data_IF_577553576427
#
_entry.id   IF_577553576427
#
_cell.length_a   1.000
_cell.length_b   1.000
_cell.length_c   1.000
_cell.angle_alpha   90.00
_cell.angle_beta   90.00
_cell.angle_gamma   90.00
#
_symmetry.space_group_name_H-M   'P 1'
#
loop_
_entity.id
_entity.type
_entity.pdbx_description
1 polymer ?
#
# COMPACT_ATOMS: atom_id res chain seq x y z
N UNK A 1 -40.68 10.78 12.97
CA UNK A 1 -40.33 9.53 14.00
C UNK A 1 -41.07 8.41 14.75
N UNK A 2 -40.90 7.14 13.64
CA UNK A 2 -41.06 5.93 14.80
C UNK A 2 -40.67 4.35 13.80
N UNK A 3 -39.61 4.18 14.63
CA UNK A 3 -38.70 3.35 14.11
C UNK A 3 -39.86 1.52 13.65
N UNK A 4 -39.81 1.00 12.27
CA UNK A 4 -40.66 0.02 12.61
C UNK A 4 -39.50 -1.42 11.54
N UNK A 5 -38.77 -2.12 12.03
CA UNK A 5 -38.38 -3.21 11.42
C UNK A 5 -37.17 -3.65 10.42
N UNK A 6 -36.18 -4.26 11.22
CA UNK A 6 -35.25 -4.79 11.04
C UNK A 6 -35.54 -6.07 11.72
N UNK A 7 -36.37 -7.21 11.30
CA UNK A 7 -36.40 -8.34 11.86
C UNK A 7 -35.31 -9.60 11.11
N UNK A 8 -34.93 -10.25 11.86
CA UNK A 8 -34.36 -11.58 11.35
C UNK A 8 -32.86 -11.79 11.02
N UNK A 9 -31.93 -12.25 11.76
CA UNK A 9 -31.50 -13.40 12.05
C UNK A 9 -30.78 -14.00 11.23
N UNK A 10 -29.43 -14.06 12.55
CA UNK A 10 -28.33 -15.24 12.02
C UNK A 10 -27.54 -14.74 10.44
N UNK A 11 -26.49 -13.50 11.26
CA UNK A 11 -24.95 -13.72 10.59
C UNK A 11 -24.36 -13.75 12.15
N UNK A 12 -24.04 -14.84 12.50
CA UNK A 12 -23.27 -15.06 13.59
C UNK A 12 -21.31 -14.75 13.07
N UNK A 13 -21.41 -13.34 13.11
CA UNK A 13 -19.87 -12.69 12.84
C UNK A 13 -19.06 -13.37 13.25
N UNK A 14 -17.87 -13.69 12.81
CA UNK A 14 -16.94 -15.16 13.02
C UNK A 14 -15.86 -14.37 13.98
N UNK A 15 -16.27 -13.01 14.49
CA UNK A 15 -15.36 -12.39 15.28
C UNK A 15 -15.38 -12.71 16.97
N UNK A 16 -16.42 -13.64 17.33
CA UNK A 16 -16.24 -14.10 18.99
C UNK A 16 -15.78 -14.99 19.01
N UNK A 17 -15.75 -16.28 17.97
CA UNK A 17 -15.04 -16.91 18.21
C UNK A 17 -13.00 -16.79 18.28
N UNK A 18 -12.80 -15.89 17.65
CA UNK A 18 -11.29 -15.69 17.19
C UNK A 18 -10.89 -14.39 18.13
N UNK A 19 -11.95 -13.93 18.67
CA UNK A 19 -11.29 -12.74 20.06
C UNK A 19 -11.09 -13.92 21.26
N UNK A 20 -11.92 -15.02 20.90
CA UNK A 20 -11.77 -15.92 22.34
C UNK A 20 -9.97 -16.73 22.29
N UNK A 21 -10.17 -17.27 20.91
CA UNK A 21 -8.16 -17.52 20.43
C UNK A 21 -7.73 -16.38 21.38
N UNK A 22 -7.86 -15.34 21.10
CA UNK A 22 -6.40 -14.43 21.42
C UNK A 22 -6.04 -13.93 22.87
N UNK A 23 -7.38 -14.39 23.37
CA UNK A 23 -7.60 -14.58 25.22
C UNK A 23 -6.84 -15.64 25.54
N UNK A 24 -6.61 -17.15 24.54
CA UNK A 24 -6.43 -18.05 25.40
C UNK A 24 -4.94 -18.48 25.18
N UNK A 25 -4.03 -17.29 24.65
CA UNK A 25 -2.84 -17.16 24.51
C UNK A 25 -1.69 -18.43 23.64
N UNK A 26 -3.06 -18.78 22.58
CA UNK A 26 -2.38 -19.71 21.72
C UNK A 26 -2.18 -18.99 20.27
N UNK A 27 -0.97 -18.59 20.30
CA UNK A 27 -0.32 -17.93 18.85
C UNK A 27 -1.07 -18.70 18.07
N UNK A 28 -1.58 -18.38 16.77
CA UNK A 28 -1.57 -18.75 15.30
C UNK A 28 -0.37 -19.67 14.64
N UNK A 29 -0.36 -20.80 14.38
CA UNK A 29 0.52 -21.45 13.77
C UNK A 29 0.67 -20.99 12.66
N UNK A 30 1.81 -19.92 11.99
CA UNK A 30 2.23 -19.67 10.71
C UNK A 30 1.70 -20.57 9.16
N UNK A 31 1.63 -21.58 10.04
CA UNK A 31 1.15 -23.00 8.19
C UNK A 31 -0.31 -23.00 7.88
N UNK A 32 -1.12 -21.89 8.53
CA UNK A 32 -2.75 -22.02 7.98
C UNK A 32 -3.14 -20.36 7.10
N UNK A 33 -2.16 -19.87 6.83
CA UNK A 33 -2.76 -19.02 6.31
C UNK A 33 -2.58 -19.28 4.72
N UNK A 34 -3.43 -19.67 4.06
CA UNK A 34 -3.17 -19.77 2.44
C UNK A 34 -4.63 -18.46 2.00
N UNK A 35 -4.91 -17.52 2.86
CA UNK A 35 -5.67 -16.54 3.33
C UNK A 35 -5.38 -15.16 2.34
N UNK A 36 -4.43 -15.16 2.22
CA UNK A 36 -4.32 -13.80 1.82
C UNK A 36 -3.78 -12.91 0.26
N UNK A 37 -3.55 -13.12 -0.64
CA UNK A 37 -3.58 -12.63 -2.35
C UNK A 37 -4.26 -11.73 -2.45
N UNK A 38 -5.58 -11.87 -2.61
CA UNK A 38 -6.62 -10.85 -2.83
C UNK A 38 -6.93 -9.90 -2.38
N UNK A 39 -7.09 -10.02 -0.94
CA UNK A 39 -6.97 -8.84 -0.44
C UNK A 39 -5.57 -7.67 -0.37
N UNK A 40 -4.46 -7.74 -0.03
CA UNK A 40 -3.91 -6.70 0.02
C UNK A 40 -3.71 -6.11 -1.25
N UNK A 41 -4.11 -6.89 -2.78
CA UNK A 41 -3.91 -6.50 -3.92
C UNK A 41 -5.09 -5.35 -4.19
N UNK A 42 -6.44 -6.00 -3.77
CA UNK A 42 -7.88 -4.66 -4.08
C UNK A 42 -7.22 -3.37 -2.83
N UNK A 43 -6.50 -3.57 -1.68
CA UNK A 43 -6.78 -2.84 -0.56
C UNK A 43 -5.06 -1.73 -1.71
N UNK A 44 -4.30 -1.97 -1.68
CA UNK A 44 -3.58 -1.16 -2.14
C UNK A 44 -3.92 -0.90 -3.70
N UNK A 45 -4.91 -1.28 -4.67
CA UNK A 45 -5.73 -0.83 -5.90
C UNK A 45 -6.06 0.79 -5.32
N UNK A 46 -7.52 -0.01 -3.98
CA UNK A 46 -8.48 1.31 -3.26
C UNK A 46 -7.62 2.57 -2.86
N UNK A 47 -6.28 2.04 -2.02
CA UNK A 47 -5.23 3.40 -1.91
C UNK A 47 -4.83 3.82 -3.02
N UNK A 48 -4.23 3.15 -4.10
CA UNK A 48 -3.42 4.01 -5.01
C UNK A 48 -4.52 4.87 -6.01
N UNK A 49 -5.75 3.98 -5.74
CA UNK A 49 -6.91 5.06 -6.60
C UNK A 49 -7.23 6.46 -5.96
N UNK A 50 -7.33 6.51 -4.91
CA UNK A 50 -7.75 7.54 -3.61
C UNK A 50 -6.20 8.23 -3.69
N UNK A 51 -5.13 7.92 -3.80
CA UNK A 51 -3.60 9.21 -4.64
C UNK A 51 -3.79 9.72 -5.69
N UNK A 52 -4.38 8.93 -7.19
CA UNK A 52 -4.72 9.04 -7.82
C UNK A 52 -5.80 10.31 -7.75
N UNK A 53 -7.12 10.22 -7.50
CA UNK A 53 -7.67 10.72 -7.68
C UNK A 53 -7.48 12.49 -6.87
N UNK A 54 -5.90 12.35 -5.87
CA UNK A 54 -6.09 13.58 -5.22
C UNK A 54 -4.92 14.39 -5.96
N UNK A 55 -4.44 13.68 -7.18
CA UNK A 55 -3.13 13.55 -7.55
C UNK A 55 -3.57 14.33 -9.12
N UNK A 56 -4.71 14.31 -9.10
CA UNK A 56 -5.37 14.15 -10.75
C UNK A 56 -4.81 15.69 -11.50
N UNK A 57 -4.19 15.61 -12.46
CA UNK A 57 -3.56 16.33 -13.55
C UNK A 57 -2.55 16.65 -13.33
N UNK A 58 -1.46 16.00 -12.14
CA UNK A 58 -0.05 16.59 -12.85
C UNK A 58 1.35 14.69 -12.92
N UNK A 59 1.98 14.94 -12.56
CA UNK A 59 2.66 14.19 -13.36
C UNK A 59 3.15 12.69 -12.85
N UNK A 60 2.39 12.77 -11.02
CA UNK A 60 2.46 11.41 -10.70
C UNK A 60 1.64 10.45 -11.28
N UNK A 61 -0.01 11.15 -11.23
CA UNK A 61 -1.07 10.84 -11.44
C UNK A 61 -0.85 9.33 -12.66
N UNK A 62 0.20 9.47 -13.89
CA UNK A 62 0.23 8.37 -14.72
C UNK A 62 1.40 7.41 -14.32
N UNK A 63 2.38 7.61 -13.44
CA UNK A 63 3.16 6.75 -12.48
C UNK A 63 2.01 6.15 -11.39
N UNK A 64 1.18 6.57 -10.86
CA UNK A 64 0.24 5.62 -10.06
C UNK A 64 -0.52 5.01 -11.59
N UNK A 65 -0.95 5.04 -12.31
CA UNK A 65 -1.30 4.30 -13.44
C UNK A 65 -0.84 3.32 -13.34
N UNK A 66 0.28 3.74 -13.93
CA UNK A 66 1.74 2.20 -13.97
C UNK A 66 1.70 1.16 -13.24
N UNK A 67 1.77 1.65 -11.79
CA UNK A 67 1.73 1.09 -10.51
C UNK A 67 0.27 -0.10 -10.34
N UNK A 68 -0.57 0.40 -10.51
CA UNK A 68 -2.18 -0.08 -10.81
C UNK A 68 -1.86 -1.03 -11.44
N UNK A 69 -1.31 -0.68 -12.63
CA UNK A 69 -1.48 -1.70 -13.97
C UNK A 69 -0.50 -2.68 -13.55
N UNK A 70 1.04 -2.67 -13.12
CA UNK A 70 1.60 -3.55 -12.57
C UNK A 70 1.34 -4.80 -11.65
N UNK A 71 0.18 -4.12 -10.50
CA UNK A 71 -0.36 -4.58 -9.28
C UNK A 71 -1.21 -5.80 -10.08
N UNK A 72 -1.83 -5.58 -11.05
CA UNK A 72 -3.03 -6.19 -11.54
C UNK A 72 -2.10 -7.30 -12.73
N UNK A 73 -1.16 -7.28 -12.93
CA UNK A 73 -0.27 -7.84 -14.32
C UNK A 73 0.38 -9.32 -13.09
N UNK A 74 0.80 -8.95 -12.15
CA UNK A 74 1.82 -9.04 -11.03
C UNK A 74 1.14 -10.54 -10.86
N UNK A 75 2.00 -12.33 -10.94
CA UNK A 75 1.81 -13.12 -10.06
C UNK A 75 2.51 -12.89 -8.49
N UNK A 76 2.40 -13.14 -7.93
CA UNK A 76 3.35 -12.29 -6.70
C UNK A 76 3.43 -13.62 -5.97
N UNK A 77 4.70 -13.86 -6.06
CA UNK A 77 5.22 -15.38 -5.12
C UNK A 77 5.32 -14.75 -3.77
N UNK A 78 5.23 -15.56 -2.88
CA UNK A 78 5.15 -15.19 -1.28
C UNK A 78 6.09 -14.78 -0.66
N UNK A 79 7.73 -14.64 -1.66
CA UNK A 79 8.74 -13.72 -0.92
C UNK A 79 8.55 -12.52 -1.40
N UNK A 80 8.11 -12.72 -2.96
CA UNK A 80 7.74 -11.30 -3.83
C UNK A 80 6.66 -10.48 -2.99
N UNK A 81 5.44 -10.87 -2.61
CA UNK A 81 4.65 -10.52 -2.23
C UNK A 81 5.01 -9.48 -0.57
N UNK A 82 6.30 -9.99 0.11
CA UNK A 82 6.69 -9.39 1.31
C UNK A 82 7.59 -8.02 0.87
N UNK A 83 8.25 -8.60 -0.39
CA UNK A 83 8.70 -7.02 -0.45
C UNK A 83 8.01 -6.09 -1.44
N UNK A 84 6.34 -6.22 -2.08
CA UNK A 84 5.94 -5.72 -2.71
C UNK A 84 5.21 -4.83 -1.37
N UNK A 85 4.64 -5.63 -0.21
CA UNK A 85 4.01 -4.92 0.74
C UNK A 85 5.14 -4.11 1.59
N UNK A 86 6.09 -4.27 2.00
CA UNK A 86 7.13 -3.43 2.58
C UNK A 86 7.44 -2.16 1.75
N UNK A 87 7.61 -1.91 0.59
CA UNK A 87 7.58 -0.79 -0.68
C UNK A 87 6.51 -0.02 -0.23
N UNK A 88 5.74 -0.70 -1.12
CA UNK A 88 4.12 -0.08 -0.75
C UNK A 88 3.59 0.43 0.87
N UNK A 89 3.57 0.03 1.97
CA UNK A 89 3.35 0.47 2.99
C UNK A 89 4.31 1.13 4.13
N UNK A 90 5.85 1.08 3.46
CA UNK A 90 6.92 2.12 4.49
C UNK A 90 7.62 3.29 3.41
N UNK A 91 7.29 2.93 1.67
CA UNK A 91 7.71 3.84 1.18
C UNK A 91 6.78 4.54 0.17
N UNK A 92 6.27 3.98 -0.93
CA UNK A 92 5.22 4.20 -1.55
C UNK A 92 4.13 5.18 -1.03
N UNK A 93 3.15 4.92 -0.17
CA UNK A 93 2.20 5.36 0.66
C UNK A 93 2.26 6.97 1.39
N UNK A 94 3.64 6.56 1.74
CA UNK A 94 3.98 7.74 3.15
C UNK A 94 4.75 8.91 2.37
N UNK A 95 4.76 8.25 0.75
CA UNK A 95 5.16 9.62 -0.21
C UNK A 95 4.30 10.25 -0.26
N UNK A 96 3.19 9.63 -1.02
CA UNK A 96 1.96 10.06 -1.53
C UNK A 96 1.53 10.97 -0.33
N UNK A 97 1.31 10.33 0.42
CA UNK A 97 0.85 11.05 1.75
C UNK A 97 1.46 12.44 2.19
N UNK A 98 2.86 12.49 2.09
CA UNK A 98 3.69 13.53 2.22
C UNK A 98 3.21 14.71 1.19
N UNK A 99 3.36 14.18 -0.27
CA UNK A 99 3.00 15.03 -1.29
C UNK A 99 1.64 15.39 -1.21
N UNK A 100 0.35 14.60 -1.41
CA UNK A 100 -0.80 15.36 -1.01
C UNK A 100 -0.92 16.66 0.00
N UNK A 101 -0.39 16.09 1.06
CA UNK A 101 -0.18 17.22 2.20
C UNK A 101 0.72 18.41 1.96
N UNK A 102 1.14 18.42 1.21
CA UNK A 102 2.25 19.14 0.79
C UNK A 102 1.62 20.53 -0.37
N UNK A 103 0.80 19.89 -1.28
CA UNK A 103 0.59 20.14 -2.06
C UNK A 103 -1.18 21.26 -1.49
N UNK A 104 -1.50 20.45 -0.87
CA UNK A 104 -2.59 21.36 -0.12
C UNK A 104 -2.59 22.09 0.90
N UNK A 105 -1.52 22.08 1.37
CA UNK A 105 -1.31 23.24 2.41
C UNK A 105 0.52 23.98 2.29
N UNK A 106 0.36 24.37 0.78
CA UNK A 106 1.86 25.04 0.67
C UNK A 106 1.73 26.18 1.29
N UNK A 107 3.16 26.42 1.86
CA UNK A 107 4.69 26.01 2.21
C UNK A 107 4.42 24.58 3.22
N UNK A 108 3.50 24.32 3.88
CA UNK A 108 3.92 23.78 4.66
C UNK A 108 3.61 21.98 4.01
N UNK A 109 4.43 21.26 4.79
CA UNK A 109 4.73 19.21 4.53
C UNK A 109 6.46 19.31 3.84
N UNK A 110 6.77 20.43 3.18
CA UNK A 110 7.90 20.88 2.29
C UNK A 110 9.23 19.83 2.88
N UNK A 111 9.43 19.93 4.19
CA UNK A 111 10.90 19.14 5.11
C UNK A 111 10.38 17.95 5.62
N UNK A 112 9.23 17.63 5.24
CA UNK A 112 8.67 16.10 5.25
C UNK A 112 8.65 15.41 4.49
N UNK A 113 8.36 15.86 2.99
CA UNK A 113 8.61 15.88 1.85
C UNK A 113 10.24 15.25 1.85
N UNK A 114 10.79 16.40 1.74
CA UNK A 114 12.20 16.29 1.53
C UNK A 114 12.75 15.33 2.14
N UNK A 115 12.36 15.33 3.25
CA UNK A 115 12.52 14.29 4.24
C UNK A 115 12.59 12.56 3.90
N UNK A 116 11.48 12.60 3.46
CA UNK A 116 10.49 11.21 3.02
C UNK A 116 11.76 10.55 1.36
N UNK A 117 11.98 11.78 0.47
CA UNK A 117 12.37 12.11 -0.94
C UNK A 117 14.26 11.01 -0.67
N UNK A 118 15.02 12.11 0.65
CA UNK A 118 16.10 11.76 0.87
C UNK A 118 16.31 9.92 1.28
N UNK A 119 14.95 9.81 2.42
CA UNK A 119 14.86 8.61 2.80
C UNK A 119 14.63 7.60 1.72
N UNK A 120 14.06 7.42 0.37
CA UNK A 120 13.62 6.65 -0.76
C UNK A 120 15.43 6.52 -1.42
N UNK A 121 15.82 8.26 -1.22
CA UNK A 121 17.37 8.20 -2.33
C UNK A 121 18.50 7.16 -1.45
N UNK A 122 18.28 6.78 0.08
CA UNK A 122 19.15 5.52 0.51
C UNK A 122 18.71 4.27 -0.02
N UNK A 123 17.93 3.89 -0.48
CA UNK A 123 17.16 2.93 -1.21
C UNK A 123 18.24 2.27 -2.16
N UNK A 124 18.38 0.89 -2.31
CA UNK A 124 19.46 0.57 -3.19
C UNK A 124 18.70 0.49 -4.92
N UNK A 125 19.26 1.52 -5.51
CA UNK A 125 18.71 1.59 -7.36
C UNK A 125 20.21 2.09 -7.69
N UNK A 126 19.70 2.61 -9.43
CA UNK A 126 20.31 3.74 -10.22
C UNK A 126 19.81 5.10 -10.02
N UNK A 127 20.33 5.80 -10.21
CA UNK A 127 19.69 7.56 -10.11
C UNK A 127 20.11 8.74 -8.91
N UNK A 128 19.73 9.56 -9.11
CA UNK A 128 19.89 10.14 -7.51
C UNK A 128 18.00 11.18 -7.54
N UNK A 129 17.46 10.47 -6.13
CA UNK A 129 16.31 11.12 -6.13
C UNK A 129 15.89 12.61 -5.57
N UNK A 130 15.67 13.19 -6.49
CA UNK A 130 15.54 14.79 -6.54
C UNK A 130 14.02 15.24 -6.26
N UNK A 131 13.24 14.28 -7.37
CA UNK A 131 11.63 14.62 -7.67
C UNK A 131 11.26 13.38 -7.06
N UNK A 132 9.65 13.49 -6.64
CA UNK A 132 8.74 12.90 -6.41
C UNK A 132 8.95 11.70 -7.27
N UNK A 133 8.49 12.07 -8.84
CA UNK A 133 8.61 11.37 -9.73
C UNK A 133 9.95 10.30 -9.77
N UNK A 134 11.09 10.52 -9.78
CA UNK A 134 12.48 10.04 -9.15
C UNK A 134 12.01 8.84 -7.97
N UNK A 135 11.62 9.34 -7.24
CA UNK A 135 11.21 8.32 -5.89
C UNK A 135 10.57 7.38 -6.50
N UNK A 136 9.08 7.56 -7.19
CA UNK A 136 8.21 6.35 -7.36
C UNK A 136 8.86 5.30 -8.65
N UNK A 137 9.74 6.53 -9.31
CA UNK A 137 10.12 5.53 -10.10
C UNK A 137 11.33 4.27 -9.78
N UNK A 138 12.08 4.96 -8.50
CA UNK A 138 13.07 3.54 -7.97
C UNK A 138 12.14 2.89 -7.30
N UNK A 139 11.36 2.92 -6.82
CA UNK A 139 10.49 1.77 -6.18
C UNK A 139 9.62 0.78 -6.92
N UNK A 140 8.98 1.51 -8.11
CA UNK A 140 8.70 0.71 -9.58
C UNK A 140 10.36 -0.30 -10.13
N UNK A 141 11.58 0.44 -9.85
CA UNK A 141 12.31 -0.70 -10.06
C UNK A 141 12.64 -1.42 -9.60
N UNK A 142 13.09 -1.35 -8.05
CA UNK A 142 12.60 -2.10 -6.95
C UNK A 142 11.31 -3.36 -6.75
N UNK A 143 10.42 -2.67 -7.64
CA UNK A 143 9.42 -4.01 -7.70
C UNK A 143 9.40 -5.08 -8.90
N UNK A 144 10.34 -4.31 -9.74
CA UNK A 144 10.49 -5.25 -10.77
C UNK A 144 11.97 -6.04 -10.86
N UNK A 145 13.00 -5.62 -10.12
CA UNK A 145 14.07 -6.35 -9.63
C UNK A 145 13.97 -7.56 -9.00
N UNK A 146 13.24 -8.08 -8.45
CA UNK A 146 12.17 -9.47 -7.37
C UNK A 146 12.59 -10.87 -8.06
N UNK A 147 13.01 -10.53 -9.80
CA UNK A 147 12.75 -11.43 -10.64
C UNK A 147 13.48 -12.27 -11.47
N UNK A 148 14.84 -12.25 -10.81
CA UNK A 148 16.64 -12.73 -11.84
C UNK A 148 16.54 -13.25 -10.88
N UNK A 149 15.97 -14.11 -9.89
CA UNK A 149 17.05 -15.19 -9.14
C UNK A 149 16.18 -16.60 -9.60
N UNK A 150 16.67 -17.40 -10.96
CA UNK A 150 16.32 -18.52 -10.76
C UNK A 150 17.95 -19.07 -11.79
#
# INVERSE_FOLDING_TARGET
MSCLNFGKEDEEFPFEEEALRFFKGKLPSWDTLDFRVPIWRERFRDRLLSFKNALLGSEEETLIDYLMGLLEREEVSSNRLRVWVYLFENHLFPLLERLVFYRANEPLGLDELSFKLKEIGELPGYGRVETVSDAINRIIALLNCGGEDD
#
